data_IF_148973220807
#
_entry.id   IF_148973220807
#
_cell.length_a   1.000
_cell.length_b   1.000
_cell.length_c   1.000
_cell.angle_alpha   90.00
_cell.angle_beta   90.00
_cell.angle_gamma   90.00
#
_symmetry.space_group_name_H-M   'P 1'
#
loop_
_entity.id
_entity.type
_entity.pdbx_description
1 polymer ?
#
# COMPACT_ATOMS: atom_id res chain seq x y z
N UNK A 1 -32.72 -10.66 -24.49
CA UNK A 1 -32.53 -10.50 -23.33
C UNK A 1 -32.22 -11.66 -22.41
N UNK A 2 -32.70 -12.84 -22.42
CA UNK A 2 -31.25 -13.69 -21.88
C UNK A 2 -29.93 -13.68 -21.48
N UNK A 3 -29.11 -13.43 -22.67
CA UNK A 3 -27.50 -13.23 -23.20
C UNK A 3 -27.18 -11.87 -22.29
N UNK A 4 -27.85 -11.01 -21.84
CA UNK A 4 -27.87 -9.43 -21.42
C UNK A 4 -27.76 -10.19 -20.12
N UNK A 5 -28.72 -10.57 -19.42
CA UNK A 5 -28.77 -11.09 -17.82
C UNK A 5 -27.81 -11.93 -17.43
N UNK A 6 -27.24 -12.61 -18.31
CA UNK A 6 -25.77 -13.52 -18.02
C UNK A 6 -24.67 -12.89 -17.96
N UNK A 7 -24.76 -11.85 -18.91
CA UNK A 7 -23.38 -10.69 -18.79
C UNK A 7 -23.33 -10.30 -17.10
N UNK A 8 -24.16 -9.40 -16.67
CA UNK A 8 -24.22 -8.57 -15.68
C UNK A 8 -24.45 -9.86 -14.75
N UNK A 9 -25.12 -10.92 -15.10
CA UNK A 9 -24.81 -11.96 -13.56
C UNK A 9 -23.46 -12.56 -13.06
N UNK A 10 -22.51 -12.77 -14.38
CA UNK A 10 -21.24 -12.45 -14.35
C UNK A 10 -20.26 -11.59 -13.58
N UNK A 11 -20.82 -10.40 -13.87
CA UNK A 11 -20.04 -8.94 -13.39
C UNK A 11 -20.40 -8.74 -12.00
N UNK A 12 -21.28 -9.47 -11.86
CA UNK A 12 -22.00 -9.60 -10.23
C UNK A 12 -20.96 -10.33 -8.90
N UNK A 13 -20.91 -11.39 -9.68
CA UNK A 13 -19.91 -12.32 -8.89
C UNK A 13 -18.67 -12.17 -8.71
N UNK A 14 -17.71 -11.28 -9.37
CA UNK A 14 -16.19 -11.10 -8.97
C UNK A 14 -15.55 -9.98 -8.13
N UNK A 15 -16.53 -9.63 -7.53
CA UNK A 15 -16.36 -7.92 -6.18
C UNK A 15 -15.22 -9.05 -5.35
N UNK A 16 -14.14 -9.17 -5.33
CA UNK A 16 -12.84 -9.71 -4.54
C UNK A 16 -12.09 -8.56 -3.81
N UNK A 17 -13.27 -8.18 -2.35
CA UNK A 17 -12.44 -7.25 -1.68
C UNK A 17 -10.94 -7.57 -1.56
N UNK A 18 -9.94 -6.79 -2.16
CA UNK A 18 -8.92 -6.88 -2.01
C UNK A 18 -8.26 -6.36 -0.15
N UNK A 19 -8.73 -6.86 0.39
CA UNK A 19 -7.58 -6.74 1.86
C UNK A 19 -6.43 -5.67 1.94
N UNK A 20 -6.31 -4.72 2.04
CA UNK A 20 -4.56 -4.18 1.94
C UNK A 20 -4.01 -4.58 3.44
N UNK A 21 -4.64 -5.17 4.11
CA UNK A 21 -4.00 -5.73 5.55
C UNK A 21 -2.91 -6.80 5.12
N UNK A 22 -1.89 -6.52 6.23
CA UNK A 22 -1.12 -7.54 5.82
C UNK A 22 -1.55 -9.10 6.31
N UNK A 23 -0.90 -9.80 5.53
CA UNK A 23 -1.25 -11.72 6.23
C UNK A 23 -1.26 -11.59 7.68
N UNK A 24 -2.13 -12.25 8.08
CA UNK A 24 -2.31 -12.96 9.11
C UNK A 24 -1.05 -13.14 9.94
N UNK A 25 -0.70 -12.71 11.26
CA UNK A 25 0.62 -12.86 12.34
C UNK A 25 1.74 -12.18 11.24
N UNK A 26 1.65 -11.46 10.43
CA UNK A 26 2.94 -10.57 9.73
C UNK A 26 3.93 -9.62 10.91
N UNK A 27 3.30 -9.69 11.75
CA UNK A 27 4.46 -9.45 12.90
C UNK A 27 5.02 -9.97 13.90
N UNK A 28 4.21 -11.59 13.88
CA UNK A 28 4.30 -12.26 14.78
C UNK A 28 6.27 -12.26 15.62
N UNK A 29 7.32 -12.31 14.83
CA UNK A 29 8.63 -12.22 14.78
C UNK A 29 9.09 -10.86 15.48
N UNK A 30 8.36 -9.42 15.38
CA UNK A 30 8.28 -8.35 16.12
C UNK A 30 7.95 -8.29 17.23
N UNK A 31 6.79 -8.70 17.68
CA UNK A 31 6.41 -9.01 19.09
C UNK A 31 6.90 -9.44 20.18
N UNK A 32 6.31 -8.31 21.20
CA UNK A 32 7.35 -8.33 22.79
C UNK A 32 8.92 -7.91 22.60
N UNK A 33 9.63 -7.79 21.43
CA UNK A 33 11.08 -7.21 21.23
C UNK A 33 10.73 -5.37 21.39
N UNK A 34 11.78 -5.40 21.96
CA UNK A 34 12.30 -3.47 22.07
C UNK A 34 13.77 -3.37 21.71
N UNK A 35 13.96 -2.14 21.75
CA UNK A 35 14.69 -1.62 20.86
C UNK A 35 15.52 -2.17 19.80
N UNK A 36 17.04 -2.55 19.78
CA UNK A 36 17.81 -3.34 19.17
C UNK A 36 16.58 -4.43 18.42
N UNK A 37 16.33 -4.98 19.10
CA UNK A 37 16.32 -6.15 19.10
C UNK A 37 14.49 -6.36 17.90
N UNK A 38 13.87 -5.25 18.55
CA UNK A 38 12.56 -5.23 17.66
C UNK A 38 12.93 -4.21 15.91
N UNK A 39 13.66 -3.51 16.13
CA UNK A 39 14.26 -2.87 14.90
C UNK A 39 15.04 -3.98 14.04
N UNK A 40 16.06 -4.78 14.33
CA UNK A 40 16.00 -5.90 13.52
C UNK A 40 15.40 -6.85 12.83
N UNK A 41 14.28 -7.22 13.80
CA UNK A 41 13.08 -7.89 13.65
C UNK A 41 12.15 -7.37 12.40
N UNK A 42 11.69 -5.80 12.71
CA UNK A 42 10.99 -5.18 11.71
C UNK A 42 11.90 -5.21 10.28
N UNK A 43 12.80 -4.77 10.18
CA UNK A 43 14.15 -5.15 8.95
C UNK A 43 14.01 -5.89 8.27
N UNK A 44 14.35 -7.13 9.36
CA UNK A 44 13.82 -8.58 8.38
C UNK A 44 12.47 -9.17 8.19
N UNK A 45 11.49 -8.61 8.30
CA UNK A 45 10.11 -8.62 7.67
C UNK A 45 10.34 -7.97 6.54
N UNK A 46 10.81 -6.66 6.33
CA UNK A 46 10.61 -5.35 4.82
C UNK A 46 11.73 -5.42 4.04
N UNK A 47 12.77 -5.88 4.49
CA UNK A 47 14.26 -6.15 3.90
C UNK A 47 13.69 -6.41 2.34
N UNK A 48 13.20 -7.04 1.77
CA UNK A 48 12.89 -7.27 0.84
C UNK A 48 11.72 -6.73 -0.45
N UNK A 49 11.56 -5.67 0.71
CA UNK A 49 10.76 -4.72 -0.29
C UNK A 49 10.95 -4.75 -1.87
N UNK A 50 10.21 -4.26 -2.67
CA UNK A 50 9.76 -3.72 -3.99
C UNK A 50 10.10 -2.63 -4.04
N UNK A 51 11.84 -2.16 -4.39
CA UNK A 51 12.48 -0.75 -4.49
C UNK A 51 11.42 -0.18 -5.95
N UNK A 52 11.09 1.11 -5.20
CA UNK A 52 10.66 1.96 -6.36
C UNK A 52 11.67 2.58 -6.77
N UNK A 53 12.17 3.09 -8.23
CA UNK A 53 13.59 3.55 -8.45
C UNK A 53 12.81 4.97 -8.93
N UNK A 54 13.71 5.88 -8.56
CA UNK A 54 13.59 7.23 -9.36
C UNK A 54 13.69 6.75 -11.00
N UNK A 55 12.80 6.84 -11.78
CA UNK A 55 13.10 6.35 -13.09
C UNK A 55 12.42 7.37 -14.29
N UNK A 56 11.02 8.03 -13.95
CA UNK A 56 10.53 8.63 -15.00
C UNK A 56 9.53 7.41 -15.63
N UNK A 57 9.62 6.57 -15.17
CA UNK A 57 8.61 5.12 -15.60
C UNK A 57 7.93 4.75 -14.51
N UNK A 58 6.51 5.03 -14.68
CA UNK A 58 5.49 4.94 -14.03
C UNK A 58 5.31 3.35 -13.70
N UNK A 59 5.16 2.53 -12.26
CA UNK A 59 5.25 3.43 -11.28
C UNK A 59 6.83 3.99 -10.98
N UNK A 60 6.51 5.70 -10.48
CA UNK A 60 8.05 5.72 -9.85
C UNK A 60 7.89 6.51 -8.59
N UNK A 61 8.87 6.89 -8.78
CA UNK A 61 9.07 7.50 -7.09
C UNK A 61 8.37 8.65 -6.52
N UNK A 62 7.65 9.42 -8.09
CA UNK A 62 6.76 10.30 -7.72
C UNK A 62 4.98 9.85 -7.78
N UNK A 63 4.98 8.83 -8.18
CA UNK A 63 3.62 8.29 -8.11
C UNK A 63 3.31 7.81 -7.06
N UNK A 64 4.72 6.94 -6.39
CA UNK A 64 4.59 6.40 -4.75
C UNK A 64 4.10 8.11 -3.88
N UNK A 65 5.13 9.01 -3.96
CA UNK A 65 5.14 10.07 -3.09
C UNK A 65 3.38 11.09 -3.28
N UNK A 66 2.92 10.53 -4.76
CA UNK A 66 1.93 11.29 -4.75
C UNK A 66 0.43 10.99 -4.07
N UNK A 67 0.64 9.67 -3.92
CA UNK A 67 -0.54 8.29 -3.18
C UNK A 67 -0.30 8.31 -1.49
N UNK A 68 1.10 8.64 -1.17
CA UNK A 68 0.94 8.72 0.56
C UNK A 68 0.85 10.39 1.00
N UNK A 69 1.69 11.18 0.12
CA UNK A 69 0.86 12.75 0.47
C UNK A 69 -0.34 12.92 0.87
N UNK A 70 -1.36 12.39 -0.07
CA UNK A 70 -3.00 12.82 -0.69
C UNK A 70 -3.59 12.56 0.86
N UNK A 71 -4.27 13.39 0.91
CA UNK A 71 -5.06 13.79 2.35
C UNK A 71 -6.36 12.43 2.41
N UNK A 72 -6.24 11.33 2.87
CA UNK A 72 -7.28 10.31 2.92
C UNK A 72 -8.38 10.98 2.91
N UNK A 73 -9.01 11.78 3.44
CA UNK A 73 -10.34 12.74 4.20
C UNK A 73 -10.64 13.06 2.89
N UNK A 74 -9.84 14.06 1.96
CA UNK A 74 -10.20 14.75 0.80
C UNK A 74 -8.75 14.44 -0.43
N UNK A 75 -9.29 13.84 -1.27
CA UNK A 75 -8.24 13.11 -2.30
C UNK A 75 -7.99 14.32 -3.45
N UNK A 76 -8.90 15.75 -3.47
CA UNK A 76 -8.14 16.89 -3.56
C UNK A 76 -7.10 17.98 -3.19
N UNK A 77 -6.53 17.40 -1.68
CA UNK A 77 -5.74 18.08 -0.55
C UNK A 77 -4.47 17.07 -0.61
N UNK A 78 -3.57 17.82 0.12
CA UNK A 78 -2.13 17.21 0.10
C UNK A 78 -1.92 17.19 1.69
N UNK A 79 -1.68 16.33 2.43
CA UNK A 79 -1.91 16.42 4.45
C UNK A 79 -0.28 17.05 4.39
N UNK A 80 0.57 16.71 3.89
CA UNK A 80 1.98 16.66 4.03
C UNK A 80 2.98 16.98 2.86
N UNK A 81 3.75 18.04 3.38
CA UNK A 81 4.38 19.03 1.90
C UNK A 81 6.04 19.08 2.83
N UNK A 82 6.58 18.61 3.20
CA UNK A 82 8.41 18.35 3.64
C UNK A 82 8.75 19.70 2.81
N UNK A 83 9.25 20.91 4.07
CA UNK A 83 9.59 22.31 3.45
C UNK A 83 11.08 21.99 3.08
N UNK A 84 11.76 21.48 3.33
CA UNK A 84 12.82 21.08 3.15
C UNK A 84 14.28 22.50 3.29
N UNK A 85 14.21 23.03 4.32
CA UNK A 85 14.51 23.97 5.31
C UNK A 85 15.55 22.79 5.61
N UNK A 86 16.80 22.99 6.20
CA UNK A 86 17.83 22.60 6.87
C UNK A 86 18.04 23.35 8.17
#
# INVERSE_FOLDING_TARGET
MLRFAILVFLLGLGVSSINADPPNNYYATAAAKTGRAFRSALHDIIDDHRVTKYSSNNPDTADALAKLDADPDNPNSVILIYSRRS
#
